data_IF_026949981726
#
_entry.id   IF_026949981726
#
_cell.length_a   1.000
_cell.length_b   1.000
_cell.length_c   1.000
_cell.angle_alpha   90.00
_cell.angle_beta   90.00
_cell.angle_gamma   90.00
#
_symmetry.space_group_name_H-M   'P 1'
#
loop_
_entity.id
_entity.type
_entity.pdbx_description
1 polymer ?
#
# COMPACT_ATOMS: atom_id res chain seq x y z
N UNK A 1 -13.18 4.46 7.46
CA UNK A 1 -12.10 3.66 7.56
C UNK A 1 -12.47 2.15 7.42
N UNK A 2 -10.91 1.70 7.07
CA UNK A 2 -11.27 0.54 6.74
C UNK A 2 -11.38 -0.76 7.49
N UNK A 3 -12.91 -1.55 7.75
CA UNK A 3 -12.59 -2.12 8.73
C UNK A 3 -12.23 -3.64 8.38
N UNK A 4 -10.93 -4.05 8.47
CA UNK A 4 -9.94 -5.27 8.30
C UNK A 4 -9.71 -6.26 9.63
N UNK A 5 -10.53 -7.12 9.51
CA UNK A 5 -10.27 -7.72 10.76
C UNK A 5 -9.83 -9.19 10.02
N UNK A 6 -8.31 -9.12 10.86
CA UNK A 6 -7.38 -10.09 10.42
C UNK A 6 -7.65 -11.32 12.05
N UNK A 7 -7.82 -12.62 11.32
CA UNK A 7 -8.12 -13.62 12.20
C UNK A 7 -6.81 -13.74 13.29
N UNK A 8 -5.58 -13.90 12.84
CA UNK A 8 -4.05 -13.65 13.20
C UNK A 8 -3.71 -12.63 13.91
N UNK A 9 -3.09 -12.06 14.94
CA UNK A 9 -2.12 -11.15 15.22
C UNK A 9 -0.70 -11.35 14.62
N UNK A 10 -0.49 -12.24 13.83
CA UNK A 10 1.27 -12.44 13.01
C UNK A 10 0.49 -11.86 12.06
N UNK A 11 -0.86 -12.10 11.48
CA UNK A 11 -0.97 -11.30 10.01
C UNK A 11 -1.07 -9.88 9.92
N UNK A 12 -1.76 -9.56 11.02
CA UNK A 12 -2.22 -8.15 11.45
C UNK A 12 -0.74 -7.41 11.84
N UNK A 13 0.23 -7.96 12.56
CA UNK A 13 1.81 -7.44 12.34
C UNK A 13 2.32 -7.47 10.83
N UNK A 14 2.43 -8.29 10.27
CA UNK A 14 2.41 -8.57 8.90
C UNK A 14 2.03 -7.57 8.09
N UNK A 15 0.43 -7.35 7.66
CA UNK A 15 -0.39 -6.16 7.34
C UNK A 15 0.06 -4.71 7.57
N UNK A 16 -0.08 -4.95 8.96
CA UNK A 16 0.88 -3.52 9.48
C UNK A 16 2.31 -3.03 9.14
N UNK A 17 3.11 -4.05 9.22
CA UNK A 17 4.44 -3.82 8.58
C UNK A 17 4.80 -3.25 6.74
N UNK A 18 3.53 -3.50 6.15
CA UNK A 18 3.37 -3.40 4.69
C UNK A 18 2.63 -2.32 4.35
N UNK A 19 1.81 -1.75 5.19
CA UNK A 19 0.97 -0.52 5.47
C UNK A 19 1.60 0.61 5.42
N UNK A 20 2.94 0.67 6.62
CA UNK A 20 4.15 1.29 7.14
C UNK A 20 5.31 1.03 5.83
N UNK A 21 5.67 0.42 5.15
CA UNK A 21 6.39 0.25 3.93
C UNK A 21 5.68 1.10 2.88
N UNK A 22 4.57 0.91 2.40
CA UNK A 22 3.43 1.44 1.76
C UNK A 22 3.37 2.97 1.80
N UNK A 23 3.38 3.45 3.44
CA UNK A 23 3.20 4.64 3.47
C UNK A 23 4.27 5.51 3.18
N UNK A 24 5.38 4.87 3.66
CA UNK A 24 6.71 5.85 3.67
C UNK A 24 7.10 5.73 2.10
N UNK A 25 6.68 4.74 1.21
CA UNK A 25 6.94 5.28 -0.48
C UNK A 25 6.09 6.07 -1.02
N UNK A 26 4.63 6.34 -0.54
CA UNK A 26 3.62 7.29 -1.10
C UNK A 26 4.18 8.61 -0.30
N UNK A 27 5.18 8.64 0.91
CA UNK A 27 5.29 10.04 1.56
C UNK A 27 6.64 10.29 0.08
N UNK A 28 7.80 9.19 0.32
CA UNK A 28 8.66 9.77 -1.23
C UNK A 28 8.09 10.19 -2.22
N UNK A 29 7.29 9.52 -2.43
CA UNK A 29 6.64 9.59 -4.25
C UNK A 29 6.03 11.46 -4.04
N UNK A 30 5.45 11.36 -3.05
CA UNK A 30 4.70 12.89 -2.99
C UNK A 30 5.57 13.83 -2.77
N UNK A 31 7.11 13.81 -2.00
CA UNK A 31 8.11 14.54 -1.52
C UNK A 31 8.66 14.56 -3.34
N UNK A 32 9.08 13.94 -4.03
CA UNK A 32 8.94 14.27 -5.70
C UNK A 32 7.89 14.96 -6.04
N UNK A 33 6.84 14.68 -6.10
CA UNK A 33 5.92 15.73 -6.83
C UNK A 33 5.93 17.12 -6.20
N UNK A 34 6.18 17.33 -4.68
CA UNK A 34 6.52 18.68 -4.61
C UNK A 34 7.53 19.22 -5.14
N UNK A 35 8.82 18.11 -5.81
CA UNK A 35 10.06 18.84 -6.06
C UNK A 35 9.72 19.20 -8.04
N UNK A 36 8.42 18.74 -8.31
CA UNK A 36 8.21 18.82 -9.98
C UNK A 36 9.15 17.62 -10.86
N UNK A 37 9.17 16.66 -9.91
CA UNK A 37 9.39 14.91 -10.75
C UNK A 37 8.73 14.24 -10.93
N UNK A 38 7.60 14.18 -10.61
CA UNK A 38 6.59 13.65 -10.75
C UNK A 38 4.96 14.37 -11.28
N UNK A 39 4.28 14.19 -11.96
CA UNK A 39 2.97 14.58 -11.83
C UNK A 39 1.82 14.33 -11.46
N UNK A 40 2.11 12.99 -10.68
CA UNK A 40 0.64 12.63 -9.96
C UNK A 40 0.93 12.86 -8.23
N UNK A 41 -0.01 12.81 -7.49
CA UNK A 41 0.29 12.43 -6.18
C UNK A 41 0.16 10.92 -5.91
N UNK A 42 0.08 10.76 -4.88
CA UNK A 42 0.08 8.99 -4.07
C UNK A 42 -0.60 9.34 -2.85
N UNK A 43 -1.61 8.52 -2.67
CA UNK A 43 -2.98 8.52 -1.31
C UNK A 43 -2.87 6.98 -0.81
N UNK A 44 -2.63 6.91 0.65
CA UNK A 44 -2.88 5.66 0.38
C UNK A 44 -4.51 5.71 0.55
N UNK A 45 -4.56 4.14 0.49
CA UNK A 45 -6.14 3.35 -0.19
C UNK A 45 -6.36 2.00 0.88
N UNK A 46 -7.43 0.96 0.59
CA UNK A 46 -7.85 0.08 1.11
C UNK A 46 -7.20 -0.91 0.39
N UNK A 47 -5.73 -0.68 -0.01
CA UNK A 47 -5.17 -1.77 -1.05
C UNK A 47 -3.85 -1.41 -0.65
N UNK A 48 -3.59 -0.41 0.20
CA UNK A 48 -2.16 0.04 1.19
C UNK A 48 -1.62 -0.95 2.13
N UNK A 49 -1.83 -1.97 2.34
CA UNK A 49 -1.45 -3.64 3.12
C UNK A 49 -1.24 -4.44 2.47
N UNK A 50 -1.36 -4.63 0.60
CA UNK A 50 -1.18 -5.37 0.26
C UNK A 50 0.22 -5.40 -0.62
N UNK A 51 0.90 -6.44 -0.71
CA UNK A 51 2.13 -6.32 -1.19
C UNK A 51 2.11 -6.28 -3.02
N UNK A 52 2.58 -5.68 -3.66
CA UNK A 52 2.83 -6.26 -4.64
C UNK A 52 2.25 -7.02 -5.81
N UNK A 53 3.00 -8.65 -5.27
CA UNK A 53 2.67 -9.38 -6.01
C UNK A 53 1.32 -9.87 -5.47
N UNK A 54 0.83 -9.59 -4.33
CA UNK A 54 -0.79 -9.72 -3.95
C UNK A 54 -1.63 -9.33 -4.88
N UNK A 55 -1.34 -7.67 -4.74
CA UNK A 55 -2.06 -7.13 -5.99
C UNK A 55 -2.28 -7.45 -7.30
N UNK A 56 -1.20 -8.28 -7.98
CA UNK A 56 -1.15 -8.35 -9.20
C UNK A 56 -1.94 -9.82 -9.49
N UNK A 57 -1.74 -10.53 -8.54
CA UNK A 57 -2.18 -12.20 -8.30
C UNK A 57 -3.80 -11.83 -8.22
N UNK A 58 -4.21 -11.13 -7.32
CA UNK A 58 -6.28 -10.79 -6.91
C UNK A 58 -6.35 -9.87 -8.23
N UNK A 59 -5.42 -8.76 -9.02
CA UNK A 59 -6.29 -7.89 -9.57
C UNK A 59 -5.91 -7.81 -10.93
N UNK A 60 -4.88 -8.74 -11.35
CA UNK A 60 -4.62 -9.11 -13.14
C UNK A 60 -5.35 -10.21 -12.81
N UNK A 61 -6.74 -9.77 -13.77
CA UNK A 61 -7.72 -10.64 -14.98
C UNK A 61 -7.22 -11.86 -15.56
N UNK A 62 -5.47 -12.11 -15.07
CA UNK A 62 -5.29 -13.28 -16.61
C UNK A 62 -4.67 -14.61 -14.92
N UNK A 63 -5.63 -15.51 -15.07
CA UNK A 63 -4.96 -17.00 -14.69
C UNK A 63 -4.58 -17.82 -15.64
#
# INVERSE_FOLDING_TARGET
>A
EHKKSYENEVEERFRMKIYAENKHKVAKHNQRYERGEVTYRLSTNKYSDMLHHEFVHTMNGFN
#
